data_IF_164793749411
#
_entry.id   IF_164793749411
#
_cell.length_a   1.000
_cell.length_b   1.000
_cell.length_c   1.000
_cell.angle_alpha   90.00
_cell.angle_beta   90.00
_cell.angle_gamma   90.00
#
_symmetry.space_group_name_H-M   'P 1'
#
loop_
_entity.id
_entity.type
_entity.pdbx_description
1 polymer ?
#
# COMPACT_ATOMS: atom_id res chain seq x y z
N UNK A 1 3.59 5.57 -15.26
CA UNK A 1 3.31 4.23 -15.42
C UNK A 1 2.27 3.87 -14.56
N UNK A 2 1.11 3.46 -15.03
CA UNK A 2 0.29 3.10 -13.85
C UNK A 2 0.57 1.41 -12.46
N UNK A 3 -0.18 1.85 -11.44
CA UNK A 3 -0.09 0.49 -10.52
C UNK A 3 0.01 -0.98 -10.89
N UNK A 4 -0.27 -1.18 -12.08
CA UNK A 4 -0.71 -2.28 -12.99
C UNK A 4 0.75 -2.74 -13.84
N UNK A 5 1.83 -2.25 -13.69
CA UNK A 5 3.31 -2.28 -14.35
C UNK A 5 3.39 -3.33 -13.63
N UNK A 6 3.37 -4.87 -13.57
CA UNK A 6 4.07 -6.14 -12.95
C UNK A 6 5.34 -5.70 -12.60
N UNK A 7 5.70 -6.47 -11.69
CA UNK A 7 7.26 -6.10 -11.17
C UNK A 7 7.55 -7.85 -11.87
N UNK A 8 8.22 -7.72 -12.28
CA UNK A 8 8.94 -8.65 -13.18
C UNK A 8 10.79 -9.15 -12.46
N UNK A 9 11.13 -7.93 -11.50
CA UNK A 9 12.47 -8.19 -11.07
C UNK A 9 12.26 -6.99 -10.10
N UNK A 10 12.83 -7.83 -9.10
CA UNK A 10 12.75 -6.95 -7.52
C UNK A 10 13.54 -7.48 -7.02
N UNK A 11 14.84 -6.58 -6.54
CA UNK A 11 16.08 -6.32 -5.50
C UNK A 11 16.22 -5.72 -4.33
N UNK A 12 16.73 -6.00 -3.63
CA UNK A 12 16.68 -5.83 -2.44
C UNK A 12 17.87 -5.00 -2.10
N UNK A 13 18.67 -3.98 -1.75
CA UNK A 13 19.90 -3.83 -1.50
C UNK A 13 20.06 -3.52 0.07
N UNK A 14 20.43 -3.93 1.13
CA UNK A 14 20.55 -3.87 2.69
C UNK A 14 22.00 -3.65 2.60
N UNK A 15 22.58 -2.35 3.63
CA UNK A 15 23.59 -1.87 4.03
C UNK A 15 24.01 -2.03 5.36
N UNK A 16 25.22 -2.63 6.24
CA UNK A 16 25.14 -2.28 7.81
C UNK A 16 26.36 -1.55 7.91
N UNK A 17 25.96 -0.61 9.19
CA UNK A 17 26.20 0.55 9.47
C UNK A 17 28.04 0.38 9.51
N UNK A 18 29.03 1.42 9.15
CA UNK A 18 30.36 1.82 9.13
C UNK A 18 31.00 1.81 10.47
N UNK A 19 30.07 1.84 11.99
CA UNK A 19 30.18 1.82 13.27
C UNK A 19 31.18 1.11 13.44
N UNK A 20 31.86 0.94 14.53
CA UNK A 20 32.71 -0.02 15.57
C UNK A 20 31.77 -1.25 15.94
N UNK A 21 31.86 -1.94 15.52
CA UNK A 21 31.19 -3.48 16.30
C UNK A 21 29.87 -3.20 15.12
N UNK A 22 29.86 -2.48 14.11
CA UNK A 22 28.04 -2.78 13.43
C UNK A 22 28.15 -4.06 12.87
N UNK A 23 28.88 -5.00 12.95
CA UNK A 23 28.68 -6.30 12.38
C UNK A 23 28.19 -7.18 12.91
N UNK A 24 28.06 -8.78 12.55
CA UNK A 24 27.85 -9.67 13.34
C UNK A 24 28.34 -11.14 12.59
N UNK A 25 28.26 -11.97 13.49
CA UNK A 25 28.86 -13.16 12.41
C UNK A 25 27.32 -14.36 12.50
N UNK A 26 26.24 -13.50 12.90
CA UNK A 26 24.71 -13.79 12.80
C UNK A 26 24.43 -14.24 11.13
N UNK A 27 23.81 -15.01 10.89
CA UNK A 27 22.89 -15.14 9.48
C UNK A 27 21.65 -14.36 9.99
N UNK A 28 21.81 -13.27 8.79
CA UNK A 28 20.37 -12.36 8.76
C UNK A 28 19.47 -13.01 7.36
N UNK A 29 18.37 -12.78 7.69
CA UNK A 29 17.22 -13.55 6.65
C UNK A 29 16.24 -12.13 6.50
N UNK A 30 15.75 -11.94 5.58
CA UNK A 30 15.24 -11.36 4.93
C UNK A 30 13.53 -11.61 4.19
N UNK A 31 12.66 -11.31 5.02
CA UNK A 31 11.40 -11.39 4.05
C UNK A 31 10.37 -10.23 3.72
N UNK A 32 9.45 -9.70 3.04
CA UNK A 32 8.72 -8.88 2.74
C UNK A 32 7.40 -9.55 2.43
N UNK A 33 6.73 -8.50 3.45
CA UNK A 33 4.89 -8.87 3.34
C UNK A 33 4.49 -9.68 4.33
N UNK A 34 5.00 -10.88 4.37
CA UNK A 34 4.86 -12.54 4.90
C UNK A 34 5.98 -12.70 6.08
N UNK A 35 6.03 -13.16 6.97
CA UNK A 35 6.93 -13.29 7.99
C UNK A 35 7.12 -15.28 7.30
N UNK A 36 6.62 -15.80 6.26
CA UNK A 36 6.99 -17.16 6.80
C UNK A 36 7.10 -17.65 5.60
N UNK A 37 7.92 -16.48 4.64
CA UNK A 37 9.26 -16.68 3.62
C UNK A 37 10.29 -16.14 3.59
N UNK A 38 10.81 -16.81 4.68
CA UNK A 38 12.75 -15.44 4.71
C UNK A 38 13.49 -15.80 3.76
N UNK A 39 14.39 -15.61 3.23
CA UNK A 39 15.44 -15.63 2.32
C UNK A 39 17.18 -15.09 3.16
N UNK A 40 18.00 -15.82 2.98
CA UNK A 40 19.41 -15.63 3.54
C UNK A 40 20.13 -13.88 2.95
N UNK A 41 20.09 -13.13 4.06
CA UNK A 41 20.92 -12.13 3.21
C UNK A 41 21.77 -12.01 3.55
N UNK A 42 22.07 -11.83 4.76
CA UNK A 42 23.77 -11.89 5.10
C UNK A 42 24.12 -13.46 5.87
N UNK A 43 25.63 -13.91 5.66
CA UNK A 43 26.41 -14.78 6.90
C UNK A 43 27.29 -14.21 7.09
N UNK A 44 27.57 -14.11 8.48
CA UNK A 44 28.43 -13.05 9.31
C UNK A 44 28.93 -11.59 8.63
N UNK A 45 27.78 -10.63 8.76
CA UNK A 45 28.14 -9.29 7.84
C UNK A 45 29.60 -8.69 8.58
N UNK A 46 30.36 -7.90 8.32
CA UNK A 46 31.03 -7.01 8.63
C UNK A 46 30.75 -5.80 8.80
N UNK A 47 30.76 -4.62 9.35
CA UNK A 47 30.47 -3.29 9.06
C UNK A 47 30.62 -2.72 8.24
N UNK A 48 29.71 -1.47 7.62
CA UNK A 48 29.79 -0.97 6.10
C UNK A 48 29.55 -2.05 5.32
N UNK A 49 29.21 -3.32 5.46
CA UNK A 49 28.78 -3.40 3.89
C UNK A 49 27.98 -3.80 3.54
N UNK A 50 27.71 -3.78 2.39
CA UNK A 50 26.62 -3.55 1.37
C UNK A 50 26.46 -4.88 0.52
N UNK A 51 24.93 -5.35 0.81
CA UNK A 51 24.10 -6.69 -0.10
C UNK A 51 23.43 -6.86 -0.93
N UNK A 52 23.06 -6.72 -2.39
CA UNK A 52 21.62 -6.60 -3.57
C UNK A 52 21.53 -7.97 -3.25
N UNK A 53 21.04 -8.43 -2.93
CA UNK A 53 19.76 -9.72 -3.00
C UNK A 53 18.52 -9.24 -4.34
N UNK A 54 18.93 -10.34 -5.35
CA UNK A 54 17.54 -10.48 -6.31
C UNK A 54 16.50 -11.59 -5.49
N UNK A 55 15.35 -11.17 -5.69
CA UNK A 55 14.13 -12.03 -5.45
C UNK A 55 13.43 -12.44 -6.13
N UNK A 56 13.51 -13.49 -6.07
CA UNK A 56 12.32 -14.97 -6.83
C UNK A 56 10.77 -14.10 -5.76
N UNK A 57 10.24 -13.51 -6.59
CA UNK A 57 8.61 -13.46 -7.06
C UNK A 57 7.88 -14.18 -6.27
N UNK A 58 8.05 -15.37 -7.10
CA UNK A 58 6.94 -16.37 -6.96
C UNK A 58 7.45 -17.21 -4.95
N UNK A 59 8.41 -17.33 -5.13
CA UNK A 59 9.32 -18.39 -3.91
C UNK A 59 8.64 -17.33 -2.59
N UNK A 60 8.87 -15.29 -2.94
CA UNK A 60 8.68 -14.71 -1.71
C UNK A 60 7.21 -14.21 -1.63
N UNK A 61 6.43 -14.17 -2.80
CA UNK A 61 4.90 -13.92 -2.41
C UNK A 61 3.71 -15.30 -2.35
N UNK A 62 4.12 -16.08 -2.87
CA UNK A 62 3.43 -17.37 -3.23
C UNK A 62 2.29 -16.92 -4.60
N UNK A 63 2.43 -16.12 -5.53
CA UNK A 63 1.99 -15.92 -6.62
C UNK A 63 2.66 -14.99 -7.59
N UNK A 64 2.70 -14.83 -8.97
CA UNK A 64 2.84 -13.86 -9.72
C UNK A 64 1.86 -13.82 -11.15
N UNK A 65 2.31 -12.43 -11.46
CA UNK A 65 2.66 -11.25 -11.37
C UNK A 65 2.35 -10.41 -9.85
N UNK A 66 3.43 -9.77 -9.25
CA UNK A 66 2.74 -8.61 -8.10
C UNK A 66 2.95 -7.54 -8.97
N UNK A 67 2.21 -6.46 -8.30
CA UNK A 67 2.38 -4.69 -8.39
C UNK A 67 3.23 -4.71 -7.01
N UNK A 68 3.66 -3.11 -7.64
CA UNK A 68 4.31 -2.25 -6.59
C UNK A 68 3.50 -2.05 -5.14
N UNK A 69 2.28 -2.09 -5.50
CA UNK A 69 1.34 -2.00 -4.06
C UNK A 69 0.98 -3.07 -3.35
N UNK A 70 2.00 -4.25 -3.54
CA UNK A 70 1.91 -5.45 -3.47
C UNK A 70 3.55 -5.41 -2.57
N UNK A 71 4.42 -4.03 -2.27
CA UNK A 71 5.40 -4.04 -1.59
C UNK A 71 4.79 -3.14 -0.38
N UNK A 72 4.81 -3.57 0.48
CA UNK A 72 4.45 -2.68 1.65
C UNK A 72 5.24 -3.08 3.14
N UNK A 73 6.05 -4.24 3.60
CA UNK A 73 6.59 -4.60 4.47
C UNK A 73 7.81 -5.51 4.76
N UNK A 74 8.69 -5.25 5.03
CA UNK A 74 9.87 -5.67 5.29
C UNK A 74 10.20 -6.23 6.70
N UNK A 75 10.97 -7.61 6.90
CA UNK A 75 10.80 -8.14 8.26
C UNK A 75 12.62 -8.87 7.84
N UNK A 76 12.86 -8.44 8.85
CA UNK A 76 14.31 -8.75 8.99
C UNK A 76 14.44 -9.58 10.65
N UNK A 77 15.42 -10.76 10.31
CA UNK A 77 15.39 -12.14 11.26
C UNK A 77 16.45 -12.23 11.65
N UNK A 78 17.14 -12.43 12.60
CA UNK A 78 18.64 -12.76 13.06
C UNK A 78 18.67 -14.53 13.50
N UNK A 79 19.44 -15.13 13.26
CA UNK A 79 19.30 -16.48 13.16
C UNK A 79 21.55 -16.57 13.98
N UNK A 80 21.00 -17.04 15.45
CA UNK A 80 22.51 -16.39 16.29
C UNK A 80 23.26 -17.59 15.79
N UNK A 81 24.51 -17.63 15.26
CA UNK A 81 25.51 -18.62 15.15
C UNK A 81 26.37 -18.64 16.48
N UNK A 82 26.74 -19.87 16.74
CA UNK A 82 27.83 -20.79 18.18
C UNK A 82 28.78 -19.39 18.56
N UNK A 83 28.83 -18.25 19.44
CA UNK A 83 29.88 -18.07 20.03
C UNK A 83 30.29 -17.34 21.58
N UNK A 84 31.74 -17.88 21.90
CA UNK A 84 31.85 -17.92 22.73
C UNK A 84 31.79 -16.51 23.91
N UNK A 85 31.24 -15.51 23.70
CA UNK A 85 31.59 -14.29 24.71
C UNK A 85 30.37 -13.40 24.41
N UNK A 86 28.94 -13.62 24.63
CA UNK A 86 27.77 -13.12 23.98
C UNK A 86 27.29 -12.40 23.02
N UNK A 87 25.95 -11.88 22.96
CA UNK A 87 25.23 -11.96 22.30
C UNK A 87 25.68 -10.64 20.98
N UNK A 88 25.28 -11.11 19.59
CA UNK A 88 25.96 -10.43 18.72
C UNK A 88 25.09 -9.69 18.08
N UNK A 89 24.71 -8.18 18.40
CA UNK A 89 24.03 -7.27 18.29
C UNK A 89 24.72 -6.16 16.70
N UNK A 90 24.07 -6.15 15.93
CA UNK A 90 24.60 -5.70 14.48
C UNK A 90 24.03 -4.02 14.48
N UNK A 91 24.28 -3.37 13.50
CA UNK A 91 24.18 -2.06 13.37
C UNK A 91 23.21 -1.68 11.77
N UNK A 92 22.05 -2.24 11.58
CA UNK A 92 21.01 -1.64 10.32
C UNK A 92 21.43 0.07 10.02
N UNK A 93 21.87 0.07 8.81
CA UNK A 93 22.12 1.42 7.99
C UNK A 93 21.10 1.65 7.33
N UNK A 94 20.48 0.74 6.06
CA UNK A 94 19.61 1.20 5.54
C UNK A 94 19.03 -0.04 4.87
N UNK A 95 17.60 0.03 4.00
CA UNK A 95 17.34 -0.82 3.08
C UNK A 95 16.79 -0.17 2.07
N UNK A 96 17.29 -0.48 0.83
CA UNK A 96 16.53 -0.09 -0.68
C UNK A 96 16.34 -0.81 -2.03
N UNK A 97 14.50 -0.95 -1.81
CA UNK A 97 14.48 -1.33 -2.87
C UNK A 97 14.53 -1.32 -4.64
N UNK A 98 14.41 -2.22 -5.32
CA UNK A 98 14.78 -1.65 -6.99
C UNK A 98 13.69 -2.34 -7.61
N UNK A 99 12.74 -1.93 -8.36
CA UNK A 99 11.92 -2.97 -9.32
C UNK A 99 12.77 -2.60 -10.85
N UNK A 100 12.28 -3.55 -11.74
CA UNK A 100 12.70 -3.71 -12.99
C UNK A 100 13.66 -2.88 -13.27
N UNK A 101 14.56 -2.62 -12.36
CA UNK A 101 16.00 -1.97 -12.47
C UNK A 101 16.17 -0.90 -12.56
N UNK A 102 14.79 -0.04 -12.54
CA UNK A 102 14.52 1.49 -12.68
C UNK A 102 13.54 2.37 -12.19
N UNK A 103 12.95 1.36 -10.72
CA UNK A 103 12.39 2.14 -9.81
C UNK A 103 13.12 1.72 -8.26
N UNK A 104 13.26 3.38 -7.96
CA UNK A 104 13.68 2.63 -6.54
C UNK A 104 12.64 3.03 -5.33
N UNK A 105 12.58 2.87 -3.85
CA UNK A 105 12.26 2.88 -2.91
C UNK A 105 13.26 2.95 -1.91
N UNK A 106 13.39 4.14 -1.22
CA UNK A 106 14.40 4.20 -0.23
C UNK A 106 13.96 4.93 0.44
N UNK A 107 12.56 4.97 1.49
CA UNK A 107 11.61 5.09 2.35
C UNK A 107 12.44 4.39 3.81
N UNK A 108 13.17 3.91 3.76
CA UNK A 108 14.13 2.78 4.47
C UNK A 108 15.68 3.01 4.66
N UNK A 109 16.04 4.38 3.85
CA UNK A 109 17.25 4.90 3.45
C UNK A 109 18.12 4.98 4.16
N UNK A 110 17.70 5.32 5.78
CA UNK A 110 18.00 6.03 7.45
C UNK A 110 17.51 5.43 8.59
N UNK A 111 17.57 4.18 8.69
CA UNK A 111 17.50 3.12 9.61
C UNK A 111 18.51 3.70 11.09
N UNK A 112 19.53 3.12 10.61
CA UNK A 112 20.89 3.77 11.81
C UNK A 112 20.40 2.95 12.88
N UNK A 113 19.78 1.64 13.13
CA UNK A 113 19.15 0.89 14.08
C UNK A 113 20.33 -0.47 15.09
N UNK A 114 20.48 0.03 15.97
CA UNK A 114 20.96 -1.63 16.74
C UNK A 114 19.86 -2.52 16.90
N UNK A 115 20.59 -3.54 16.60
CA UNK A 115 19.21 -4.57 16.29
C UNK A 115 20.34 -5.93 16.92
N UNK A 116 19.43 -6.92 17.90
CA UNK A 116 19.87 -7.67 18.81
C UNK A 116 18.82 -8.79 18.99
N UNK A 117 19.40 -10.19 19.29
CA UNK A 117 18.69 -11.10 19.60
C UNK A 117 18.79 -11.44 21.49
N UNK A 118 17.68 -11.17 21.83
CA UNK A 118 17.67 -11.62 23.35
C UNK A 118 17.56 -13.12 23.22
N UNK A 119 17.19 -14.16 22.09
CA UNK A 119 17.36 -15.71 22.56
C UNK A 119 18.17 -16.57 21.41
N UNK A 120 18.75 -17.46 21.53
CA UNK A 120 19.05 -18.36 20.76
C UNK A 120 18.31 -19.63 19.47
N UNK A 121 16.60 -18.81 19.01
CA UNK A 121 16.35 -19.16 18.10
C UNK A 121 16.24 -18.37 16.75
N UNK A 122 15.54 -18.19 16.08
CA UNK A 122 15.53 -17.24 15.02
C UNK A 122 14.17 -16.24 15.75
N UNK A 123 14.44 -15.17 15.43
CA UNK A 123 13.59 -13.68 16.10
C UNK A 123 13.36 -13.08 14.64
N UNK A 124 12.53 -12.49 14.52
CA UNK A 124 12.54 -11.18 13.86
C UNK A 124 12.90 -9.74 14.82
N UNK A 125 13.88 -9.36 14.24
CA UNK A 125 14.47 -8.26 14.83
C UNK A 125 14.35 -6.99 14.84
N UNK A 126 13.57 -7.01 13.32
CA UNK A 126 13.03 -6.05 12.62
C UNK A 126 12.08 -5.75 11.66
N UNK A 127 11.21 -4.96 11.86
CA UNK A 127 10.25 -4.28 10.86
C UNK A 127 10.25 -3.34 10.26
N UNK A 128 10.11 -3.01 9.14
CA UNK A 128 9.53 -1.51 8.70
C UNK A 128 8.43 -1.78 7.47
N UNK A 129 7.60 -0.35 7.48
CA UNK A 129 7.04 -0.40 6.29
C UNK A 129 7.45 0.45 5.37
N UNK A 130 7.61 -0.15 4.12
CA UNK A 130 8.01 0.32 2.75
C UNK A 130 6.49 1.92 2.14
N UNK A 131 7.04 2.70 2.23
CA UNK A 131 6.56 4.21 1.64
C UNK A 131 5.89 4.07 0.38
N UNK A 132 4.74 3.71 0.29
CA UNK A 132 4.13 3.46 -1.16
C UNK A 132 4.25 4.63 -1.97
N UNK A 133 4.03 5.62 -1.81
CA UNK A 133 4.32 6.99 -1.93
C UNK A 133 5.91 7.69 -2.62
N UNK A 134 6.84 6.67 -1.94
CA UNK A 134 8.52 6.94 -2.00
C UNK A 134 9.04 6.02 -3.04
N UNK A 135 8.56 5.52 -3.83
CA UNK A 135 9.01 4.89 -5.13
C UNK A 135 9.11 5.87 -6.51
N UNK A 136 10.94 5.71 -6.94
CA UNK A 136 11.18 6.88 -7.46
C UNK A 136 11.38 6.21 -9.04
N UNK A 137 11.02 7.03 -10.14
CA UNK A 137 11.99 6.21 -11.06
C UNK A 137 13.23 7.16 -11.65
N UNK A 138 14.52 6.57 -12.40
CA UNK A 138 15.89 6.86 -12.76
C UNK A 138 15.90 8.54 -12.47
N UNK A 139 15.22 9.23 -13.47
CA UNK A 139 14.68 10.42 -13.23
C UNK A 139 14.03 11.24 -12.12
N UNK A 140 14.32 10.51 -11.08
CA UNK A 140 13.73 10.58 -9.78
C UNK A 140 12.30 11.33 -9.70
N UNK A 141 11.41 11.25 -10.92
CA UNK A 141 9.83 11.23 -10.84
C UNK A 141 9.66 10.50 -9.87
N UNK A 142 8.01 11.10 -8.91
CA UNK A 142 7.43 9.62 -8.55
C UNK A 142 6.70 9.08 -9.36
N UNK A 143 6.78 7.55 -8.86
CA UNK A 143 6.23 6.58 -9.45
C UNK A 143 4.66 7.08 -9.11
N UNK A 144 4.36 6.41 -10.49
CA UNK A 144 2.74 6.83 -10.90
C UNK A 144 2.07 5.62 -10.56
N UNK A 145 1.33 5.67 -9.82
CA UNK A 145 0.22 5.11 -9.50
C UNK A 145 -0.80 5.14 -9.97
N UNK A 146 -0.87 4.51 -11.20
CA UNK A 146 -1.83 4.54 -12.20
C UNK A 146 -2.01 5.51 -13.20
N UNK A 147 -1.31 5.40 -14.40
CA UNK A 147 -1.37 5.96 -15.60
C UNK A 147 -2.59 5.41 -16.20
N UNK A 148 -3.52 4.82 -15.87
CA UNK A 148 -4.88 4.75 -16.51
C UNK A 148 -4.43 6.36 -16.73
N UNK A 149 -4.70 6.80 -18.16
CA UNK A 149 -5.03 7.69 -18.70
C UNK A 149 -6.72 7.34 -18.81
N UNK A 150 -7.69 8.14 -18.00
CA UNK A 150 -8.97 7.88 -18.04
C UNK A 150 -9.82 8.06 -19.67
N UNK A 151 -9.55 6.93 -20.38
CA UNK A 151 -9.60 7.23 -21.33
C UNK A 151 -11.20 7.93 -21.66
N UNK A 152 -11.16 9.65 -22.31
CA UNK A 152 -12.34 10.05 -22.93
C UNK A 152 -13.03 9.30 -23.64
N UNK A 153 -13.48 8.32 -23.97
CA UNK A 153 -14.30 7.52 -24.75
C UNK A 153 -15.72 8.36 -24.80
N UNK A 154 -15.91 8.60 -26.07
CA UNK A 154 -17.64 8.72 -26.35
C UNK A 154 -18.81 8.08 -26.54
N UNK A 155 -19.16 8.38 -25.50
CA UNK A 155 -20.88 7.66 -25.74
C UNK A 155 -21.48 6.75 -24.46
N UNK A 156 -22.64 6.14 -24.28
CA UNK A 156 -23.34 5.94 -23.17
C UNK A 156 -24.62 4.88 -23.03
N UNK A 157 -25.04 4.42 -21.85
CA UNK A 157 -26.30 3.92 -21.85
C UNK A 157 -27.11 4.22 -20.38
N UNK A 158 -27.74 5.20 -21.02
CA UNK A 158 -29.32 5.44 -20.65
C UNK A 158 -29.74 5.79 -19.73
N UNK A 159 -28.98 6.60 -18.84
CA UNK A 159 -30.02 7.45 -17.84
C UNK A 159 -29.27 8.68 -17.38
N UNK A 160 -28.11 8.95 -17.71
CA UNK A 160 -27.06 10.03 -17.60
C UNK A 160 -27.30 11.45 -19.22
N UNK A 161 -27.80 10.92 -20.11
CA UNK A 161 -27.79 11.39 -21.18
C UNK A 161 -28.46 12.69 -21.44
N UNK A 162 -29.01 13.54 -20.53
CA UNK A 162 -28.89 15.43 -20.47
C UNK A 162 -27.01 16.09 -20.71
N UNK A 163 -26.41 15.75 -20.16
CA UNK A 163 -25.22 16.26 -19.61
C UNK A 163 -24.17 15.44 -20.36
N UNK A 164 -23.60 15.61 -21.31
CA UNK A 164 -22.13 15.22 -21.67
C UNK A 164 -20.77 15.61 -20.63
N UNK A 165 -20.72 14.61 -19.86
CA UNK A 165 -19.88 15.10 -18.95
C UNK A 165 -18.53 13.62 -18.50
N UNK A 166 -18.08 13.04 -19.60
CA UNK A 166 -16.87 12.87 -19.82
C UNK A 166 -15.88 13.42 -18.41
N UNK A 167 -15.84 12.68 -17.10
CA UNK A 167 -15.44 13.28 -15.92
C UNK A 167 -13.86 12.97 -15.91
N UNK A 168 -12.89 13.38 -15.98
CA UNK A 168 -11.49 13.04 -15.79
C UNK A 168 -11.38 13.38 -14.16
N UNK A 169 -11.07 12.39 -13.18
CA UNK A 169 -11.24 12.41 -12.09
C UNK A 169 -10.07 13.23 -11.41
N UNK A 170 -8.88 13.01 -12.61
CA UNK A 170 -7.91 13.81 -11.64
C UNK A 170 -8.00 15.46 -12.14
N UNK A 171 -9.33 15.59 -12.70
CA UNK A 171 -9.25 17.37 -12.45
C UNK A 171 -10.05 17.96 -11.48
N UNK A 172 -10.15 16.86 -10.72
CA UNK A 172 -11.62 17.05 -9.48
C UNK A 172 -10.68 17.52 -7.91
N UNK A 173 -10.34 18.35 -7.74
CA UNK A 173 -9.94 18.74 -6.59
C UNK A 173 -10.50 18.04 -5.33
N UNK A 174 -8.85 17.36 -4.56
CA UNK A 174 -9.31 16.42 -3.66
C UNK A 174 -9.52 14.93 -3.67
N UNK A 175 -9.82 14.50 -5.08
CA UNK A 175 -9.55 13.04 -5.88
C UNK A 175 -8.46 12.36 -5.54
N UNK A 176 -8.27 11.59 -4.57
CA UNK A 176 -7.30 10.31 -4.53
C UNK A 176 -7.40 9.16 -5.17
N UNK A 177 -6.15 8.52 -5.28
CA UNK A 177 -6.54 7.30 -5.15
C UNK A 177 -5.50 6.69 -4.10
N UNK A 178 -6.23 5.51 -3.51
CA UNK A 178 -5.90 4.44 -2.32
C UNK A 178 -4.13 4.22 -2.46
N UNK A 179 -3.01 4.47 -2.08
CA UNK A 179 -2.13 3.45 -2.65
C UNK A 179 -1.42 2.47 -1.13
N UNK A 180 -2.12 2.66 -0.11
CA UNK A 180 -1.43 1.67 0.94
C UNK A 180 -1.71 2.24 2.34
N UNK A 181 -0.93 1.68 3.58
CA UNK A 181 -0.99 1.64 4.59
C UNK A 181 0.54 2.61 5.66
N UNK A 182 0.46 2.82 6.29
CA UNK A 182 1.83 3.31 6.90
C UNK A 182 1.10 4.17 8.34
N UNK A 183 2.49 3.48 9.26
CA UNK A 183 1.73 3.76 11.00
C UNK A 183 0.51 3.84 11.36
N UNK A 184 -0.21 2.73 10.70
CA UNK A 184 -1.74 2.56 11.09
C UNK A 184 -2.98 3.39 10.28
N UNK A 185 -2.10 4.60 9.48
CA UNK A 185 -2.86 5.48 8.78
C UNK A 185 -3.14 5.20 7.12
N UNK A 186 -4.40 5.13 6.87
CA UNK A 186 -4.01 5.12 5.82
C UNK A 186 -3.62 5.78 4.20
N UNK A 187 -3.32 6.01 3.45
CA UNK A 187 -2.25 6.81 2.88
C UNK A 187 -3.02 7.07 1.23
N UNK A 188 -3.31 7.70 0.84
CA UNK A 188 -3.76 7.95 -0.86
C UNK A 188 -2.77 9.25 -1.58
N UNK A 189 -2.76 8.79 -2.96
CA UNK A 189 -1.94 9.60 -3.76
C UNK A 189 -3.29 10.47 -4.50
N UNK A 190 -2.88 12.20 -4.28
CA UNK A 190 -4.09 13.06 -4.81
C UNK A 190 -3.85 12.95 -6.49
N UNK A 191 -5.26 13.01 -7.26
CA UNK A 191 -4.79 12.28 -8.62
C UNK A 191 -4.15 13.82 -9.84
N UNK A 192 -4.87 14.86 -8.98
CA UNK A 192 -4.38 16.03 -9.73
C UNK A 192 -2.82 16.58 -9.45
N UNK A 193 -2.23 16.45 -8.47
CA UNK A 193 -0.82 17.20 -8.30
C UNK A 193 0.19 15.95 -7.91
N UNK A 194 -0.43 14.80 -7.76
CA UNK A 194 0.45 13.43 -6.96
C UNK A 194 1.15 13.00 -5.74
N UNK A 195 0.22 14.48 -4.58
CA UNK A 195 0.56 14.47 -3.79
C UNK A 195 0.31 13.26 -2.95
N UNK A 196 1.05 12.99 -1.81
CA UNK A 196 0.93 11.72 -0.91
C UNK A 196 0.25 12.42 0.07
N UNK A 197 -1.21 12.30 0.61
CA UNK A 197 -1.55 12.69 2.01
C UNK A 197 -1.70 11.35 2.89
N UNK A 198 -2.08 11.57 4.05
CA UNK A 198 -2.58 11.00 5.47
C UNK A 198 -4.12 11.16 5.16
N UNK A 199 -5.33 10.11 4.82
CA UNK A 199 -6.70 10.54 5.12
C UNK A 199 -6.52 10.15 6.56
N UNK A 200 -7.16 11.33 6.52
CA UNK A 200 -7.87 12.11 7.99
C UNK A 200 -9.30 10.59 8.78
N UNK A 201 -9.06 10.58 9.79
CA UNK A 201 -10.51 10.13 10.40
C UNK A 201 -12.09 10.92 10.47
N UNK A 202 -12.84 10.42 10.03
CA UNK A 202 -14.21 10.88 9.80
C UNK A 202 -14.51 11.69 10.90
N UNK A 203 -15.32 12.87 10.94
CA UNK A 203 -16.42 13.37 11.64
C UNK A 203 -17.55 12.92 11.69
N UNK A 204 -18.57 13.48 12.42
CA UNK A 204 -20.03 13.05 12.74
C UNK A 204 -20.43 12.98 10.92
N UNK A 205 -20.39 13.95 9.90
CA UNK A 205 -20.94 14.72 9.06
C UNK A 205 -19.76 14.60 7.60
N UNK A 206 -19.21 13.43 7.80
CA UNK A 206 -18.25 13.32 6.75
C UNK A 206 -18.07 11.51 6.44
N UNK A 207 -17.87 11.19 5.29
CA UNK A 207 -17.50 10.56 4.63
C UNK A 207 -16.47 10.22 3.49
N UNK A 208 -15.78 9.39 3.09
CA UNK A 208 -15.12 9.05 1.89
C UNK A 208 -15.89 8.33 0.89
N UNK A 209 -16.59 8.95 -0.72
CA UNK A 209 -16.94 8.33 -2.00
C UNK A 209 -16.07 7.64 -2.20
N UNK A 210 -16.18 6.65 -2.47
CA UNK A 210 -15.22 5.65 -3.22
C UNK A 210 -15.58 4.81 -4.25
N UNK A 211 -15.02 4.15 -5.39
CA UNK A 211 -15.07 3.56 -6.45
C UNK A 211 -14.15 2.33 -6.23
N UNK A 212 -13.94 0.86 -6.39
CA UNK A 212 -13.18 0.14 -7.29
C UNK A 212 -13.39 0.02 -8.68
N UNK A 213 -12.34 0.09 -9.00
CA UNK A 213 -12.30 0.08 -10.39
C UNK A 213 -11.69 -1.12 -11.27
N UNK A 214 -12.38 -1.58 -12.71
CA UNK A 214 -11.88 -2.91 -13.44
C UNK A 214 -10.18 -3.17 -13.61
N UNK A 215 -10.13 -2.05 -13.44
CA UNK A 215 -8.44 -2.06 -13.12
C UNK A 215 -7.38 -2.20 -11.92
N UNK A 216 -8.29 -2.36 -10.93
CA UNK A 216 -8.06 -2.51 -9.49
C UNK A 216 -7.78 -1.57 -8.63
N UNK A 217 -7.78 -0.44 -8.75
CA UNK A 217 -7.37 1.08 -8.09
C UNK A 217 -8.81 1.17 -6.86
N UNK A 218 -8.77 1.67 -6.09
CA UNK A 218 -9.69 2.56 -4.71
C UNK A 218 -9.23 3.71 -5.14
N UNK A 219 -10.46 4.24 -6.01
CA UNK A 219 -10.10 5.95 -6.04
C UNK A 219 -11.75 6.42 -5.42
N UNK A 220 -11.01 7.59 -4.40
CA UNK A 220 -11.99 8.32 -2.79
C UNK A 220 -11.98 9.95 -3.23
N UNK A 221 -13.01 10.07 -2.76
CA UNK A 221 -13.31 11.99 -2.41
C UNK A 221 -13.51 11.77 -1.00
N UNK A 222 -13.28 12.84 -0.28
CA UNK A 222 -13.60 13.22 0.95
C UNK A 222 -15.51 14.18 0.70
N UNK A 223 -16.17 13.94 1.42
CA UNK A 223 -17.65 14.03 1.01
C UNK A 223 -18.00 14.46 2.74
N UNK A 224 -18.21 15.71 2.97
CA UNK A 224 -18.40 16.71 4.15
C UNK A 224 -20.34 17.11 3.73
N UNK A 225 -20.68 16.42 4.50
CA UNK A 225 -22.36 16.00 4.01
C UNK A 225 -23.46 17.46 4.02
N UNK A 226 -22.81 18.12 4.86
CA UNK A 226 -23.32 19.99 5.10
C UNK A 226 -23.39 20.57 3.69
N UNK A 227 -22.55 19.90 3.06
CA UNK A 227 -22.45 20.90 1.35
C UNK A 227 -22.80 19.79 0.48
N UNK A 228 -23.81 19.66 -0.04
CA UNK A 228 -24.52 19.05 -0.95
C UNK A 228 -23.89 19.22 -2.57
N UNK A 229 -23.00 20.14 -2.86
CA UNK A 229 -22.24 20.63 -3.95
C UNK A 229 -20.92 20.07 -3.58
N UNK A 230 -20.70 19.51 -2.51
CA UNK A 230 -18.93 18.70 -2.21
C UNK A 230 -19.35 17.16 -2.54
N UNK A 231 -20.28 16.75 -2.82
CA UNK A 231 -20.66 15.50 -2.80
C UNK A 231 -20.26 14.84 -4.53
N UNK A 232 -19.23 14.59 -4.69
CA UNK A 232 -18.51 13.74 -5.82
C UNK A 232 -19.75 12.60 -6.67
N UNK A 233 -20.38 12.08 -6.67
CA UNK A 233 -21.04 10.78 -7.69
C UNK A 233 -20.05 9.64 -8.05
N UNK A 234 -20.30 8.93 -7.96
CA UNK A 234 -19.46 7.41 -8.09
C UNK A 234 -19.63 7.28 -9.40
N UNK A 235 -19.85 7.78 -10.59
CA UNK A 235 -19.87 7.93 -11.77
C UNK A 235 -18.84 9.22 -12.05
N UNK A 236 -18.43 10.33 -11.51
CA UNK A 236 -17.96 10.98 -11.63
C UNK A 236 -16.22 10.62 -11.29
N UNK A 237 -16.33 9.52 -10.19
CA UNK A 237 -15.40 8.83 -9.61
C UNK A 237 -14.30 7.94 -10.35
N UNK A 238 -15.57 7.07 -11.41
CA UNK A 238 -15.17 6.29 -12.11
C UNK A 238 -15.04 6.84 -13.79
N UNK A 239 -14.98 7.60 -14.16
CA UNK A 239 -14.67 8.88 -15.09
C UNK A 239 -16.26 7.99 -16.32
N UNK A 240 -17.23 7.89 -15.84
CA UNK A 240 -18.63 7.63 -16.49
C UNK A 240 -18.10 5.80 -16.68
N UNK A 241 -17.42 5.18 -16.28
CA UNK A 241 -17.07 4.03 -16.71
C UNK A 241 -17.81 3.08 -15.67
N UNK A 242 -18.27 1.79 -16.18
CA UNK A 242 -18.40 0.62 -15.14
C UNK A 242 -17.33 0.60 -14.08
N UNK A 243 -17.43 0.44 -12.64
CA UNK A 243 -16.78 0.37 -11.61
C UNK A 243 -17.07 -1.33 -11.13
N UNK A 244 -16.58 -1.97 -10.60
CA UNK A 244 -16.51 -2.77 -9.83
C UNK A 244 -17.26 -2.94 -8.84
N UNK A 245 -17.11 -2.08 -7.94
CA UNK A 245 -17.35 -1.72 -6.98
C UNK A 245 -17.78 -0.08 -6.46
N UNK A 246 -18.95 0.23 -5.62
CA UNK A 246 -18.79 1.94 -5.54
C UNK A 246 -19.59 1.82 -3.57
N UNK A 247 -19.03 2.67 -2.84
CA UNK A 247 -19.74 2.68 -1.80
C UNK A 247 -19.25 3.95 -0.56
N UNK A 248 -19.33 4.03 -0.01
CA UNK A 248 -18.77 5.03 1.14
C UNK A 248 -17.90 4.11 2.16
N UNK A 249 -17.04 4.90 2.67
CA UNK A 249 -16.43 4.73 3.96
C UNK A 249 -16.00 5.87 5.18
N UNK A 250 -15.85 5.20 5.84
CA UNK A 250 -15.64 6.00 7.10
C UNK A 250 -14.38 5.06 7.80
N UNK A 251 -13.56 6.53 8.17
CA UNK A 251 -11.77 5.98 9.19
C UNK A 251 -12.41 6.76 10.56
N UNK A 252 -12.42 5.14 11.70
CA UNK A 252 -12.88 5.91 12.67
C UNK A 252 -11.56 5.51 13.68
N UNK A 253 -10.97 6.39 14.54
CA UNK A 253 -10.03 6.19 15.75
C UNK A 253 -10.47 5.35 16.57
N UNK A 254 -9.93 4.35 16.34
CA UNK A 254 -10.11 2.83 17.95
C UNK A 254 -8.70 3.02 18.50
N UNK A 255 -8.73 3.28 19.80
CA UNK A 255 -7.52 3.19 20.71
C UNK A 255 -7.16 1.46 20.99
N UNK A 256 -6.27 1.23 19.87
CA UNK A 256 -5.07 -0.02 20.42
C UNK A 256 -3.62 0.44 20.38
N UNK A 257 -3.07 -0.64 20.94
CA UNK A 257 -2.02 0.33 21.59
C UNK A 257 -0.98 -0.13 20.24
N UNK A 258 -1.27 -0.77 19.29
CA UNK A 258 -0.30 -1.37 18.15
C UNK A 258 -0.20 -0.50 16.56
N UNK A 259 -1.27 0.72 16.62
CA UNK A 259 -1.59 1.74 15.50
C UNK A 259 -2.74 1.60 14.83
N UNK A 260 -3.77 2.81 14.58
CA UNK A 260 -4.80 2.87 14.60
C UNK A 260 -5.51 2.82 13.32
N UNK A 261 -6.30 1.95 12.61
CA UNK A 261 -8.02 2.36 11.98
C UNK A 261 -8.80 1.24 11.71
N UNK A 262 -10.25 1.63 12.21
CA UNK A 262 -11.15 0.95 11.99
C UNK A 262 -11.60 1.66 11.09
N UNK A 263 -11.61 1.06 9.70
CA UNK A 263 -12.47 1.29 8.42
C UNK A 263 -13.74 0.34 8.57
N UNK A 264 -14.78 1.69 8.42
CA UNK A 264 -16.23 1.26 8.54
C UNK A 264 -16.73 1.28 6.95
N UNK A 265 -16.47 0.33 6.13
CA UNK A 265 -16.75 0.43 4.51
C UNK A 265 -18.57 -0.30 4.78
N UNK A 266 -18.95 0.86 3.96
CA UNK A 266 -20.45 0.66 3.58
C UNK A 266 -20.37 0.70 1.83
N UNK A 267 -20.96 -0.36 1.33
CA UNK A 267 -21.59 -0.19 -0.16
C UNK A 267 -22.66 0.23 -0.04
N UNK A 268 -22.73 1.44 -0.41
CA UNK A 268 -24.36 2.13 -0.86
C UNK A 268 -24.21 2.57 -2.88
N UNK A 269 -24.42 1.60 -3.00
CA UNK A 269 -25.30 1.53 -3.92
C UNK A 269 -26.50 2.42 -4.90
N UNK A 270 -26.63 3.69 -3.71
CA UNK A 270 -28.05 4.76 -4.06
C UNK A 270 -27.79 5.00 -5.48
N UNK A 271 -27.24 4.54 -6.48
CA UNK A 271 -27.26 4.61 -7.98
C UNK A 271 -28.22 3.81 -8.62
N UNK A 272 -28.09 2.47 -8.11
CA UNK A 272 -28.76 1.48 -8.12
C UNK A 272 -28.38 1.25 -9.53
N UNK A 273 -26.93 1.12 -10.44
CA UNK A 273 -26.30 0.96 -11.03
C UNK A 273 -25.51 0.14 -11.38
N UNK A 274 -25.07 -0.31 -10.05
CA UNK A 274 -23.97 -1.54 -10.46
C UNK A 274 -23.86 -2.74 -9.62
N UNK A 275 -23.83 -3.68 -10.30
CA UNK A 275 -23.75 -4.66 -10.25
C UNK A 275 -22.64 -5.75 -10.16
N UNK A 276 -22.18 -6.51 -8.56
CA UNK A 276 -23.77 -7.45 -8.30
C UNK A 276 -24.17 -6.13 -7.03
N UNK A 277 -25.20 -6.28 -6.77
CA UNK A 277 -26.14 -5.91 -5.48
C UNK A 277 -25.72 -6.54 -4.49
N UNK A 278 -25.92 -6.13 -3.51
CA UNK A 278 -25.88 -6.95 -1.61
C UNK A 278 -24.45 -7.20 -1.05
N UNK A 279 -23.21 -6.60 -1.61
CA UNK A 279 -22.02 -6.43 -1.10
C UNK A 279 -21.21 -7.56 -1.94
N UNK A 280 -21.89 -8.59 -3.07
CA UNK A 280 -21.01 -9.72 -2.93
C UNK A 280 -19.69 -8.66 -4.34
N UNK A 281 -19.46 -7.36 -4.59
CA UNK A 281 -18.62 -6.70 -4.87
C UNK A 281 -17.25 -6.66 -3.77
N UNK A 282 -17.27 -6.90 -2.35
CA UNK A 282 -16.62 -6.67 -1.65
C UNK A 282 -15.59 -7.72 -1.10
N UNK A 283 -15.97 -9.18 -1.84
CA UNK A 283 -14.61 -9.73 -1.91
C UNK A 283 -13.53 -9.13 -2.65
N UNK A 284 -13.15 -8.73 -4.02
CA UNK A 284 -12.15 -8.23 -4.28
C UNK A 284 -12.11 -6.90 -3.87
N UNK A 285 -12.20 -6.26 -3.17
CA UNK A 285 -11.86 -4.89 -2.72
C UNK A 285 -11.51 -5.06 -1.44
N UNK A 286 -11.86 -6.43 -0.40
CA UNK A 286 -11.26 -6.87 0.54
C UNK A 286 -9.41 -7.53 0.17
N UNK A 287 -9.78 -7.87 -0.72
CA UNK A 287 -8.21 -8.51 -0.91
C UNK A 287 -7.37 -7.17 -1.58
N UNK A 288 -7.64 -6.46 -2.58
CA UNK A 288 -7.51 -5.13 -2.60
C UNK A 288 -6.70 -4.69 -1.15
N UNK A 289 -7.25 -3.91 -0.46
CA UNK A 289 -7.27 -3.65 0.72
C UNK A 289 -6.12 -4.53 1.67
N UNK A 290 -6.32 -5.85 1.61
CA UNK A 290 -4.89 -6.70 1.89
C UNK A 290 -3.84 -6.16 0.96
N UNK A 291 -3.64 -6.47 -0.43
CA UNK A 291 -2.83 -6.20 -1.09
C UNK A 291 -1.92 -5.14 -1.08
N UNK A 292 -2.56 -3.95 -0.02
CA UNK A 292 -2.27 -2.65 0.10
C UNK A 292 -1.71 -2.04 1.41
N UNK A 293 -1.29 -3.22 1.86
CA UNK A 293 -1.26 -3.46 3.31
C UNK A 293 -2.06 -3.33 4.67
N UNK A 294 -3.47 -2.77 3.80
CA UNK A 294 -4.89 -2.71 4.96
C UNK A 294 -4.97 -4.05 5.83
N UNK A 295 -5.08 -4.04 7.24
CA UNK A 295 -5.90 -5.06 7.52
C UNK A 295 -7.45 -4.86 7.71
N UNK A 296 -7.74 -5.99 7.10
CA UNK A 296 -9.20 -6.00 6.99
C UNK A 296 -10.02 -6.94 8.36
N UNK A 297 -9.31 -7.06 9.02
CA UNK A 297 -9.76 -8.30 10.02
C UNK A 297 -10.97 -6.69 11.23
N UNK A 298 -10.41 -5.64 10.76
CA UNK A 298 -10.97 -4.73 12.09
C UNK A 298 -12.41 -4.13 10.90
N UNK A 299 -12.38 -4.39 9.77
CA UNK A 299 -13.08 -3.86 8.61
C UNK A 299 -14.71 -3.92 9.02
N UNK A 300 -15.44 -3.24 9.68
CA UNK A 300 -17.38 -3.59 9.62
C UNK A 300 -17.33 -3.35 8.11
N UNK A 301 -18.20 -3.81 7.28
CA UNK A 301 -18.67 -4.21 6.11
C UNK A 301 -20.23 -4.04 6.39
N UNK A 302 -20.66 -3.13 5.52
CA UNK A 302 -22.21 -2.94 5.79
C UNK A 302 -22.04 -2.75 4.14
N UNK A 303 -23.98 -3.24 4.07
CA UNK A 303 -24.89 -2.98 2.86
C UNK A 303 -25.82 -2.26 3.24
N UNK A 304 -25.97 -1.07 2.14
CA UNK A 304 -27.75 -0.95 1.98
C UNK A 304 -28.30 -1.37 1.39
N UNK A 305 -29.25 -1.87 1.27
CA UNK A 305 -30.50 -2.61 0.87
C UNK A 305 -31.48 -1.91 0.46
N UNK A 306 -31.41 -1.42 -0.57
CA UNK A 306 -32.61 -0.53 -0.59
C UNK A 306 -33.92 -0.89 -0.25
N UNK A 307 -34.71 -0.17 0.66
CA UNK A 307 -35.95 -1.05 0.88
C UNK A 307 -37.07 -0.37 -0.10
#
# INVERSE_FOLDING_TARGET
MSEHEPVHQLSVTVKVADDYYAGTDDRILISLNSPSRAVQLFDGPTRGQSKTLEIDITDMFGSSPICLSDLSEVYLYQEPAPHPLSSDAWKLESIILTVNGHYTNDSLGHINRWLDVPSPVVHPVWSGSIAPCAWRDTRHAPAHYGDTTYPVTWLPYIADLKSWRNYDPATIDGVGQLVGMRNGQLIGQQLKDRHCETLVPNGEHDSYTWVFTPEGAIIYRLWQHRQTADYVRHSQLGSGKPVVCAGEFRIERTRSGSGMVDMIAMVNDASGHYKPDGGACLAPVERKLRALGIPTQHISWSTRNKG
#
